data_IF_055269572112
#
_entry.id   IF_055269572112
#
_cell.length_a   1.000
_cell.length_b   1.000
_cell.length_c   1.000
_cell.angle_alpha   90.00
_cell.angle_beta   90.00
_cell.angle_gamma   90.00
#
_symmetry.space_group_name_H-M   'P 1'
#
loop_
_entity.id
_entity.type
_entity.pdbx_description
1 polymer ?
#
# COMPACT_ATOMS: atom_id res chain seq x y z
N UNK A 1 -17.49 8.63 -23.73
CA UNK A 1 -18.71 9.32 -23.01
C UNK A 1 -17.79 8.85 -21.58
N UNK A 2 -17.68 9.70 -20.49
CA UNK A 2 -17.04 9.81 -19.21
C UNK A 2 -18.91 8.87 -18.28
N UNK A 3 -18.50 8.58 -17.26
CA UNK A 3 -19.50 8.34 -16.26
C UNK A 3 -20.74 7.73 -17.23
N UNK A 4 -20.43 6.30 -17.43
CA UNK A 4 -21.94 6.17 -18.56
C UNK A 4 -23.04 5.87 -18.01
N UNK A 5 -22.91 5.01 -16.53
CA UNK A 5 -24.23 4.79 -15.86
C UNK A 5 -24.58 5.83 -15.14
N UNK A 6 -23.18 7.22 -13.77
CA UNK A 6 -23.62 8.13 -13.48
C UNK A 6 -22.78 8.86 -13.96
N UNK A 7 -22.45 10.64 -14.73
CA UNK A 7 -21.33 11.56 -14.25
C UNK A 7 -22.11 12.50 -13.50
N UNK A 8 -21.27 12.54 -12.20
CA UNK A 8 -21.67 13.94 -10.93
C UNK A 8 -20.29 14.65 -10.79
N UNK A 9 -21.14 15.91 -11.13
CA UNK A 9 -19.84 16.94 -10.62
C UNK A 9 -20.66 17.63 -9.53
N UNK A 10 -19.88 17.67 -8.28
CA UNK A 10 -20.51 18.27 -7.15
C UNK A 10 -19.59 19.89 -6.59
N UNK A 11 -19.85 20.84 -6.30
CA UNK A 11 -19.17 21.65 -5.95
C UNK A 11 -19.88 22.64 -4.88
N UNK A 12 -18.94 23.54 -4.08
CA UNK A 12 -19.46 24.05 -2.95
C UNK A 12 -20.24 23.70 -1.77
N UNK A 13 -21.19 23.52 -1.30
CA UNK A 13 -22.03 22.99 -0.54
C UNK A 13 -23.07 21.84 -0.96
N UNK A 14 -22.34 21.36 -2.18
CA UNK A 14 -23.57 20.82 -2.64
C UNK A 14 -23.17 19.02 -1.93
N UNK A 15 -24.37 18.27 -1.71
CA UNK A 15 -23.96 16.88 -1.17
C UNK A 15 -25.11 15.86 -2.29
N UNK A 16 -24.39 14.51 -2.52
CA UNK A 16 -25.03 13.49 -2.98
C UNK A 16 -25.03 12.41 -2.31
N UNK A 17 -26.23 11.97 -2.36
CA UNK A 17 -26.61 10.83 -1.63
C UNK A 17 -26.88 9.70 -2.71
N UNK A 18 -26.20 8.38 -3.12
CA UNK A 18 -26.69 7.39 -3.48
C UNK A 18 -27.26 6.40 -2.89
N UNK A 19 -28.09 5.62 -3.23
CA UNK A 19 -28.41 4.55 -2.28
C UNK A 19 -29.19 3.50 -3.24
N UNK A 20 -28.95 2.17 -3.01
CA UNK A 20 -29.88 1.12 -3.38
C UNK A 20 -30.18 1.40 -5.17
N UNK A 21 -28.79 1.85 -5.69
CA UNK A 21 -28.95 1.62 -6.95
C UNK A 21 -27.84 0.47 -7.68
N UNK A 22 -28.23 -0.10 -8.64
CA UNK A 22 -27.91 -1.02 -9.27
C UNK A 22 -27.03 -0.24 -10.89
N UNK A 23 -25.39 -0.45 -11.40
CA UNK A 23 -25.31 -0.06 -12.53
C UNK A 23 -24.64 -1.56 -13.14
N UNK A 24 -25.65 -1.70 -14.67
CA UNK A 24 -24.70 -2.82 -15.12
C UNK A 24 -24.27 -2.42 -16.87
N UNK A 25 -23.01 -3.02 -16.73
CA UNK A 25 -22.87 -3.53 -18.16
C UNK A 25 -22.36 -1.79 -18.81
N UNK A 26 -21.94 -1.12 -18.18
CA UNK A 26 -21.46 0.59 -18.54
C UNK A 26 -19.99 0.10 -19.28
N UNK A 27 -19.85 1.18 -20.35
CA UNK A 27 -18.36 1.72 -20.90
C UNK A 27 -17.80 2.60 -21.08
N UNK A 28 -16.70 3.25 -20.15
CA UNK A 28 -17.22 5.21 -19.85
C UNK A 28 -15.62 5.18 -20.31
N UNK A 29 -15.18 6.04 -20.29
CA UNK A 29 -13.67 6.39 -20.22
C UNK A 29 -13.13 6.47 -19.02
N UNK A 30 -13.91 7.31 -17.75
CA UNK A 30 -13.50 7.31 -16.57
C UNK A 30 -14.76 6.67 -15.90
N UNK A 31 -14.72 5.90 -14.60
CA UNK A 31 -15.78 5.26 -13.65
C UNK A 31 -16.93 4.82 -14.67
N UNK A 32 -16.39 3.43 -15.22
CA UNK A 32 -17.38 2.89 -16.12
C UNK A 32 -18.85 3.03 -15.81
N UNK A 33 -19.31 2.57 -14.91
CA UNK A 33 -20.03 2.58 -13.91
C UNK A 33 -20.45 4.00 -13.77
N UNK A 34 -20.05 4.97 -12.58
CA UNK A 34 -19.84 5.63 -11.90
C UNK A 34 -19.04 6.52 -12.09
N UNK A 35 -18.79 8.17 -12.39
CA UNK A 35 -17.76 9.12 -12.22
C UNK A 35 -18.00 10.23 -11.21
N UNK A 36 -17.51 10.41 -10.40
CA UNK A 36 -17.46 11.63 -9.21
C UNK A 36 -16.66 12.69 -9.00
N UNK A 37 -16.84 13.60 -9.00
CA UNK A 37 -15.85 14.89 -9.34
C UNK A 37 -16.96 15.58 -8.31
N UNK A 38 -15.84 15.68 -6.59
CA UNK A 38 -16.61 15.97 -6.12
C UNK A 38 -15.55 17.55 -5.68
N UNK A 39 -15.45 18.98 -5.90
CA UNK A 39 -15.11 20.13 -5.95
C UNK A 39 -15.55 20.49 -3.92
N UNK A 40 -16.37 20.10 -3.02
CA UNK A 40 -17.18 20.21 -2.51
C UNK A 40 -16.21 19.76 -0.87
N UNK A 41 -16.49 20.49 0.43
CA UNK A 41 -15.79 20.00 1.31
C UNK A 41 -16.76 19.49 2.54
N UNK A 42 -17.98 19.12 1.50
CA UNK A 42 -19.59 18.57 2.50
C UNK A 42 -19.21 16.92 2.47
N UNK A 43 -19.37 16.01 3.43
CA UNK A 43 -19.82 14.29 3.38
C UNK A 43 -20.47 14.25 2.30
N UNK A 44 -20.13 13.48 1.14
CA UNK A 44 -21.05 12.73 -0.09
C UNK A 44 -21.27 11.16 0.86
N UNK A 45 -22.51 10.50 0.49
CA UNK A 45 -22.57 9.40 0.77
C UNK A 45 -23.29 8.31 -0.44
N UNK A 46 -22.32 7.15 -0.50
CA UNK A 46 -22.62 6.05 -1.19
C UNK A 46 -23.20 4.96 -0.61
N UNK A 47 -24.28 4.73 -0.45
CA UNK A 47 -24.61 3.61 0.70
C UNK A 47 -25.05 2.24 -0.39
N UNK A 48 -25.04 1.08 -0.45
CA UNK A 48 -25.81 -0.29 -0.91
C UNK A 48 -25.96 -0.02 -2.34
N UNK A 49 -25.37 0.24 -2.84
CA UNK A 49 -24.53 0.45 -4.47
C UNK A 49 -24.39 -0.95 -4.95
N UNK A 50 -24.60 -1.73 -6.11
CA UNK A 50 -24.01 -2.55 -6.67
C UNK A 50 -23.59 -2.04 -8.45
N UNK A 51 -22.93 -2.29 -8.81
CA UNK A 51 -21.73 -2.11 -9.97
C UNK A 51 -21.27 -3.34 -10.71
N UNK A 52 -21.93 -3.45 -11.83
CA UNK A 52 -21.89 -4.50 -12.24
C UNK A 52 -21.30 -4.66 -13.80
N UNK A 53 -19.70 -5.51 -14.09
CA UNK A 53 -19.59 -6.02 -15.68
C UNK A 53 -19.00 -4.22 -16.29
N UNK A 54 -19.11 -3.42 -15.55
CA UNK A 54 -18.53 -2.10 -15.98
C UNK A 54 -17.35 -1.68 -16.39
N UNK A 55 -17.06 -0.93 -17.76
CA UNK A 55 -15.82 -0.92 -17.94
C UNK A 55 -15.34 0.50 -18.65
N UNK A 56 -13.86 0.66 -18.06
CA UNK A 56 -13.36 2.20 -18.19
C UNK A 56 -12.15 1.93 -18.87
N UNK A 57 -11.96 2.71 -20.59
CA UNK A 57 -10.82 3.07 -20.93
C UNK A 57 -9.56 3.58 -20.44
N UNK A 58 -9.83 4.13 -18.87
CA UNK A 58 -8.97 4.65 -18.12
C UNK A 58 -9.12 4.41 -16.74
N UNK A 59 -9.55 4.98 -16.23
CA UNK A 59 -9.93 4.82 -14.87
C UNK A 59 -11.22 4.65 -13.87
N UNK A 60 -11.31 3.80 -12.97
CA UNK A 60 -12.32 3.41 -12.40
C UNK A 60 -13.36 2.41 -13.10
N UNK A 61 -13.06 1.25 -13.35
CA UNK A 61 -14.34 0.19 -14.25
C UNK A 61 -15.46 0.88 -13.93
N UNK A 62 -16.00 0.47 -12.44
CA UNK A 62 -16.60 0.61 -11.86
C UNK A 62 -17.17 1.87 -11.00
N UNK A 63 -16.25 2.53 -10.49
CA UNK A 63 -16.15 3.80 -9.53
C UNK A 63 -15.17 4.48 -10.16
N UNK A 64 -15.22 5.66 -10.06
CA UNK A 64 -13.87 6.65 -10.41
C UNK A 64 -14.39 8.04 -9.43
N UNK A 65 -13.89 8.30 -8.34
CA UNK A 65 -13.74 9.51 -7.43
C UNK A 65 -12.81 10.08 -7.73
N UNK A 66 -12.80 11.76 -7.53
CA UNK A 66 -12.32 12.54 -7.04
C UNK A 66 -12.68 13.54 -6.02
N UNK A 67 -11.64 13.44 -5.11
CA UNK A 67 -12.29 14.05 -3.60
C UNK A 67 -11.56 15.54 -3.61
N UNK A 68 -11.73 16.65 -3.84
CA UNK A 68 -10.65 17.52 -3.55
C UNK A 68 -10.25 17.80 -2.13
N UNK A 69 -11.72 18.23 -1.29
CA UNK A 69 -11.55 18.88 -0.06
C UNK A 69 -12.49 17.88 0.92
N UNK A 70 -13.23 17.25 0.17
CA UNK A 70 -14.34 16.59 1.35
C UNK A 70 -14.14 15.22 1.53
N UNK A 71 -15.19 14.59 2.19
CA UNK A 71 -15.27 13.23 2.69
C UNK A 71 -16.03 12.30 1.21
N UNK A 72 -16.03 11.34 1.27
CA UNK A 72 -16.97 10.05 0.71
C UNK A 72 -17.20 9.00 1.60
N UNK A 73 -18.23 8.67 2.16
CA UNK A 73 -18.31 7.27 2.81
C UNK A 73 -19.05 6.38 1.60
N UNK A 74 -18.24 5.07 1.25
CA UNK A 74 -19.11 4.16 1.02
C UNK A 74 -19.29 3.24 1.56
N UNK A 75 -20.42 2.91 1.73
CA UNK A 75 -21.47 1.58 2.76
C UNK A 75 -21.77 0.87 2.00
N UNK A 76 -21.93 -0.73 2.47
CA UNK A 76 -22.34 -1.91 1.57
C UNK A 76 -22.53 -2.18 0.00
N UNK A 77 -20.92 -1.42 -0.31
CA UNK A 77 -21.31 -1.05 -1.70
C UNK A 77 -20.24 -2.56 -2.84
N UNK A 78 -21.24 -3.11 -3.45
CA UNK A 78 -20.23 -4.38 -4.46
C UNK A 78 -20.26 -3.62 -5.73
N UNK A 79 -19.26 -4.73 -6.28
CA UNK A 79 -18.20 -4.00 -7.45
C UNK A 79 -18.21 -5.33 -7.99
N UNK A 80 -18.92 -5.96 -8.72
CA UNK A 80 -18.49 -7.20 -9.87
C UNK A 80 -18.06 -7.14 -10.93
N UNK A 81 -16.91 -7.40 -11.74
CA UNK A 81 -16.40 -7.63 -12.82
C UNK A 81 -16.31 -6.34 -13.34
N UNK A 82 -15.55 -5.45 -12.51
CA UNK A 82 -15.81 -4.09 -13.35
C UNK A 82 -13.90 -3.61 -13.96
N UNK A 83 -13.48 -3.44 -14.85
CA UNK A 83 -12.31 -3.23 -15.12
C UNK A 83 -11.85 -1.73 -15.46
N UNK A 84 -10.22 -1.38 -15.63
CA UNK A 84 -10.09 0.32 -16.03
C UNK A 84 -8.77 -0.19 -16.48
N UNK A 85 -7.65 0.81 -17.08
CA UNK A 85 -6.38 0.78 -17.04
C UNK A 85 -6.09 1.17 -15.86
N UNK A 86 -6.29 1.98 -14.99
CA UNK A 86 -5.90 2.40 -13.43
C UNK A 86 -6.98 1.47 -12.65
N UNK A 87 -7.41 -0.15 -13.05
CA UNK A 87 -7.93 -0.43 -11.89
C UNK A 87 -9.66 -0.61 -12.33
N UNK A 88 -10.50 -1.77 -11.31
CA UNK A 88 -11.85 -1.41 -11.05
C UNK A 88 -12.60 -0.68 -10.15
N UNK A 89 -11.63 -0.38 -9.62
CA UNK A 89 -12.08 1.19 -8.47
C UNK A 89 -10.82 2.19 -8.23
N UNK A 90 -10.43 3.53 -8.58
CA UNK A 90 -9.66 4.62 -8.35
C UNK A 90 -10.38 5.52 -8.23
N UNK A 91 -9.38 6.12 -6.59
CA UNK A 91 -9.82 6.88 -6.20
C UNK A 91 -8.49 8.11 -5.66
N UNK A 92 -8.64 9.31 -6.09
CA UNK A 92 -7.77 10.44 -5.84
C UNK A 92 -8.12 11.26 -5.43
N UNK A 93 -7.66 11.76 -3.76
CA UNK A 93 -8.04 12.26 -2.79
C UNK A 93 -6.86 13.39 -2.11
N UNK A 94 -7.70 14.70 -1.87
CA UNK A 94 -7.26 15.27 -1.01
C UNK A 94 -8.23 15.81 0.38
N UNK A 95 -8.96 14.81 0.70
CA UNK A 95 -9.80 14.77 1.98
C UNK A 95 -10.10 13.56 1.96
N UNK A 96 -10.81 13.45 3.36
CA UNK A 96 -11.34 12.12 4.32
C UNK A 96 -11.78 11.34 3.07
N UNK A 97 -11.77 9.91 3.26
CA UNK A 97 -12.53 8.78 2.50
C UNK A 97 -13.03 7.46 3.64
N UNK A 98 -14.14 7.47 3.62
CA UNK A 98 -14.29 6.24 4.12
C UNK A 98 -14.77 4.88 3.04
N UNK A 99 -14.24 3.93 3.19
CA UNK A 99 -14.72 3.00 1.80
C UNK A 99 -14.88 1.88 2.88
N UNK A 100 -15.93 1.44 2.81
CA UNK A 100 -16.31 0.08 2.72
C UNK A 100 -16.50 -1.12 1.28
N UNK A 101 -15.84 -1.64 1.05
CA UNK A 101 -16.05 -2.61 -0.54
C UNK A 101 -15.79 -4.09 -0.12
N UNK A 102 -17.41 -4.27 -0.52
CA UNK A 102 -17.23 -5.70 -0.29
C UNK A 102 -17.21 -6.23 -2.23
N UNK A 103 -15.81 -6.57 -2.69
CA UNK A 103 -15.98 -7.80 -3.68
C UNK A 103 -16.21 -7.77 -5.16
N UNK A 104 -15.17 -7.82 -5.61
CA UNK A 104 -14.80 -8.61 -7.13
C UNK A 104 -14.36 -8.10 -8.42
N UNK A 105 -13.43 -7.61 -9.17
CA UNK A 105 -13.65 -7.13 -10.49
C UNK A 105 -11.95 -7.52 -10.93
N UNK A 106 -12.69 -8.83 -11.97
CA UNK A 106 -11.25 -9.45 -13.05
C UNK A 106 -10.67 -8.30 -14.37
N UNK A 107 -9.69 -8.18 -14.24
CA UNK A 107 -9.45 -7.94 -15.87
C UNK A 107 -7.81 -8.11 -15.47
N UNK A 108 -6.73 -8.24 -16.62
CA UNK A 108 -5.54 -9.14 -16.98
C UNK A 108 -4.27 -8.02 -16.71
N UNK A 109 -4.62 -6.64 -16.25
CA UNK A 109 -3.15 -6.11 -15.97
C UNK A 109 -3.25 -5.11 -14.77
N UNK A 110 -3.98 -4.82 -13.94
CA UNK A 110 -4.03 -4.12 -12.91
C UNK A 110 -5.06 -4.68 -11.68
N UNK A 111 -5.25 -3.83 -10.78
CA UNK A 111 -5.45 -4.02 -9.18
C UNK A 111 -6.80 -3.71 -9.00
N UNK A 112 -7.71 -4.64 -8.25
CA UNK A 112 -9.09 -3.99 -7.90
C UNK A 112 -9.06 -2.84 -7.65
N UNK A 113 -8.75 -2.57 -6.25
CA UNK A 113 -9.19 -1.22 -5.73
C UNK A 113 -7.53 -0.38 -5.80
N UNK A 114 -7.96 1.13 -6.20
CA UNK A 114 -6.05 1.82 -6.08
C UNK A 114 -6.20 2.92 -5.22
N UNK A 115 -6.23 3.36 -4.67
CA UNK A 115 -5.93 4.71 -3.61
C UNK A 115 -4.55 5.67 -4.05
N UNK A 116 -4.96 6.87 -4.24
CA UNK A 116 -3.95 7.84 -4.40
C UNK A 116 -3.74 8.93 -3.07
N UNK A 117 -3.29 9.18 -2.29
CA UNK A 117 -3.52 9.55 -0.77
C UNK A 117 -2.08 10.86 -1.12
N UNK A 118 -2.90 11.93 -1.03
CA UNK A 118 -1.89 12.86 -1.06
C UNK A 118 -1.78 13.67 0.34
N UNK A 119 -0.50 13.94 1.09
CA UNK A 119 0.32 14.41 1.69
C UNK A 119 -0.84 15.39 2.68
N UNK A 120 -1.23 14.58 4.13
CA UNK A 120 -2.26 15.39 5.06
C UNK A 120 -3.25 13.95 4.57
N UNK A 121 -3.77 13.31 3.64
CA UNK A 121 -5.17 12.40 3.75
C UNK A 121 -4.47 10.90 3.46
N UNK A 122 -3.58 10.48 4.11
CA UNK A 122 -2.79 9.42 4.64
C UNK A 122 -4.19 8.60 5.73
N UNK A 123 -4.53 9.16 6.70
CA UNK A 123 -4.93 8.63 7.80
C UNK A 123 -6.74 8.60 7.59
N UNK A 124 -7.05 9.01 6.45
CA UNK A 124 -8.32 9.60 6.25
C UNK A 124 -8.89 9.12 5.57
N UNK A 125 -8.63 7.05 5.32
CA UNK A 125 -9.64 6.12 4.80
C UNK A 125 -9.55 5.10 5.90
N UNK A 126 -10.39 4.18 5.44
CA UNK A 126 -10.88 3.10 6.71
C UNK A 126 -11.39 2.13 5.68
N UNK A 127 -10.68 1.33 5.73
CA UNK A 127 -11.20 -0.47 4.68
C UNK A 127 -11.71 -1.10 5.68
N UNK A 128 -11.73 -0.80 7.12
CA UNK A 128 -12.15 -1.78 8.28
C UNK A 128 -13.68 -2.54 8.13
N UNK A 129 -13.47 -4.18 8.12
CA UNK A 129 -14.41 -4.86 7.42
C UNK A 129 -14.60 -4.62 5.75
N UNK A 130 -13.76 -4.27 5.19
CA UNK A 130 -13.33 -4.89 3.58
C UNK A 130 -13.14 -6.42 3.41
N UNK A 131 -13.43 -7.00 2.44
CA UNK A 131 -12.74 -8.20 2.36
C UNK A 131 -12.62 -8.90 0.87
N UNK A 132 -11.10 -9.07 0.35
CA UNK A 132 -10.87 -9.40 -0.37
C UNK A 132 -10.18 -10.99 -0.78
N UNK A 133 -10.62 -10.97 -2.47
CA UNK A 133 -11.31 -12.32 -3.16
C UNK A 133 -9.68 -12.97 -3.09
N UNK A 134 -9.51 -14.21 -2.75
CA UNK A 134 -8.55 -15.14 -2.19
C UNK A 134 -8.33 -16.13 -3.67
N UNK A 135 -9.28 -16.48 -4.05
CA UNK A 135 -9.56 -17.84 -4.87
C UNK A 135 -9.60 -17.62 -6.26
N UNK A 136 -9.23 -16.34 -6.81
CA UNK A 136 -8.87 -16.05 -8.13
C UNK A 136 -7.22 -15.98 -8.72
N UNK A 137 -6.74 -17.26 -8.64
CA UNK A 137 -5.52 -17.75 -9.13
C UNK A 137 -5.17 -17.08 -10.41
N UNK A 138 -6.41 -17.47 -11.40
CA UNK A 138 -6.21 -17.44 -12.62
C UNK A 138 -6.86 -16.16 -13.41
N UNK A 139 -6.86 -15.01 -12.72
CA UNK A 139 -7.74 -13.79 -13.04
C UNK A 139 -7.17 -12.19 -12.98
N UNK A 140 -6.34 -12.73 -11.74
CA UNK A 140 -5.82 -11.54 -11.57
C UNK A 140 -4.32 -11.33 -11.08
N UNK A 141 -3.16 -11.18 -12.21
CA UNK A 141 -2.13 -11.13 -12.81
C UNK A 141 -1.13 -9.74 -13.10
N UNK A 142 -2.27 -8.88 -12.33
CA UNK A 142 -1.52 -7.18 -12.50
C UNK A 142 -0.09 -7.49 -12.05
N UNK A 143 0.83 -6.71 -12.72
CA UNK A 143 2.05 -6.18 -12.51
C UNK A 143 2.37 -5.72 -11.12
N UNK A 144 1.17 -4.78 -10.26
CA UNK A 144 1.37 -4.23 -9.07
C UNK A 144 0.00 -4.74 -8.37
N UNK A 145 -0.35 -5.87 -7.77
CA UNK A 145 -1.13 -6.49 -6.63
C UNK A 145 -2.22 -6.53 -7.05
N UNK A 146 -2.87 -7.95 -6.57
CA UNK A 146 -4.02 -8.42 -6.85
C UNK A 146 -5.15 -7.76 -6.33
N UNK A 147 -5.20 -7.20 -5.15
CA UNK A 147 -6.42 -6.52 -4.47
C UNK A 147 -6.69 -5.43 -3.93
N UNK A 148 -5.89 -4.71 -3.54
CA UNK A 148 -5.56 -3.05 -2.86
C UNK A 148 -4.23 -2.65 -3.75
N UNK A 149 -4.13 -1.50 -3.73
CA UNK A 149 -2.74 -0.67 -4.11
C UNK A 149 -3.31 0.49 -3.48
N UNK A 150 -1.97 0.83 -2.54
CA UNK A 150 -2.05 2.45 -1.91
C UNK A 150 -0.77 2.92 -2.54
N UNK A 151 -1.38 4.14 -3.03
CA UNK A 151 -0.25 5.43 -3.32
C UNK A 151 -0.23 6.37 -2.22
N UNK A 152 0.65 6.15 -1.07
CA UNK A 152 0.61 7.09 -0.27
C UNK A 152 1.71 7.74 -0.13
N UNK A 153 2.07 9.55 0.49
CA UNK A 153 2.97 10.23 0.55
C UNK A 153 3.61 10.04 1.94
N UNK A 154 2.77 9.76 2.47
CA UNK A 154 3.26 8.42 3.30
C UNK A 154 2.61 7.33 3.90
N UNK A 155 3.43 6.30 3.51
CA UNK A 155 2.57 4.82 3.61
C UNK A 155 2.90 4.22 5.04
N UNK A 156 3.42 4.41 5.79
CA UNK A 156 3.06 3.99 7.00
C UNK A 156 2.58 4.57 8.15
N UNK A 157 2.27 6.56 7.64
CA UNK A 157 1.02 6.62 8.37
C UNK A 157 -0.15 6.30 7.57
N UNK A 158 -0.12 6.16 6.42
CA UNK A 158 -1.53 5.33 5.43
C UNK A 158 -1.81 4.08 6.65
N UNK A 159 -1.06 3.13 6.56
CA UNK A 159 -1.39 1.89 7.28
C UNK A 159 -1.43 2.10 8.83
N UNK A 160 -0.93 3.37 9.36
CA UNK A 160 -1.04 3.37 10.58
C UNK A 160 -0.28 2.45 11.88
N UNK A 161 0.60 1.80 11.97
CA UNK A 161 1.53 1.49 12.18
C UNK A 161 1.04 1.28 13.85
N UNK A 162 0.59 2.58 14.57
CA UNK A 162 0.56 2.70 16.08
C UNK A 162 -0.77 2.03 16.18
N UNK A 163 -1.24 1.72 16.09
CA UNK A 163 -2.47 0.61 16.37
C UNK A 163 -2.52 -0.58 16.26
N UNK A 164 -2.25 -1.85 16.45
CA UNK A 164 -2.38 -3.48 16.99
C UNK A 164 -3.29 -3.51 16.46
N UNK A 165 -4.40 -2.75 16.77
CA UNK A 165 -5.94 -3.61 16.53
C UNK A 165 -6.65 -3.24 15.35
N UNK A 166 -5.95 -2.45 14.50
CA UNK A 166 -6.39 -1.73 13.57
C UNK A 166 -6.02 -1.48 11.96
N UNK A 167 -5.95 -2.57 11.36
CA UNK A 167 -5.17 -3.02 10.15
C UNK A 167 -6.39 -1.96 9.24
N UNK A 168 -6.48 -0.84 8.89
CA UNK A 168 -7.22 0.14 8.41
C UNK A 168 -7.41 -0.47 6.89
N UNK A 169 -6.64 -1.42 6.36
CA UNK A 169 -6.73 -2.15 4.90
C UNK A 169 -8.06 -3.64 4.80
N UNK A 170 -8.75 -3.78 5.71
CA UNK A 170 -9.30 -4.64 5.77
C UNK A 170 -8.85 -5.96 5.40
N UNK A 171 -8.09 -6.47 6.50
CA UNK A 171 -7.15 -8.12 5.78
C UNK A 171 -7.39 -8.90 7.51
N UNK A 172 -9.19 -8.89 7.77
CA UNK A 172 -8.92 -10.06 8.75
C UNK A 172 -9.44 -11.32 7.75
N UNK A 173 -8.48 -12.18 8.61
CA UNK A 173 -8.84 -13.75 8.21
C UNK A 173 -10.48 -14.07 7.09
N UNK A 174 -9.62 -14.54 5.70
CA UNK A 174 -8.65 -15.13 5.62
C UNK A 174 -7.46 -14.47 4.34
N UNK A 175 -7.13 -13.45 4.24
CA UNK A 175 -6.09 -13.11 3.76
C UNK A 175 -4.76 -13.39 4.80
N UNK A 176 -4.47 -14.62 3.83
CA UNK A 176 -3.08 -14.93 4.24
C UNK A 176 -1.38 -14.70 3.59
N UNK A 177 -2.18 -13.99 2.35
CA UNK A 177 -1.53 -13.64 0.69
C UNK A 177 -1.22 -12.27 1.04
N UNK A 178 -0.37 -11.86 2.02
CA UNK A 178 -0.41 -9.96 2.27
C UNK A 178 0.27 -9.34 1.12
N UNK A 179 0.47 -10.24 -0.29
CA UNK A 179 1.95 -10.11 -1.17
C UNK A 179 0.23 -9.72 -2.18
N UNK A 180 -0.96 -9.87 -1.84
CA UNK A 180 -2.19 -9.50 -2.59
C UNK A 180 -2.46 -7.71 -2.78
N UNK A 181 -1.53 -7.31 -1.57
CA UNK A 181 -1.86 -5.88 -0.95
C UNK A 181 -0.85 -5.38 -1.26
N UNK A 182 -0.88 -3.86 -2.11
CA UNK A 182 0.95 -3.55 -2.38
C UNK A 182 0.63 -1.75 -2.48
N UNK A 183 1.76 -1.10 -1.98
CA UNK A 183 1.73 0.08 -2.27
C UNK A 183 2.95 0.59 -1.91
N UNK A 184 2.74 2.19 -2.83
CA UNK A 184 4.05 2.90 -3.22
C UNK A 184 4.30 3.88 -1.92
N UNK A 185 5.46 4.35 -1.54
CA UNK A 185 5.31 5.16 -0.52
C UNK A 185 6.21 6.85 -1.25
N UNK A 186 5.86 7.89 -1.06
CA UNK A 186 6.35 8.30 -1.82
C UNK A 186 6.20 8.59 -2.93
N UNK A 187 7.37 9.36 -3.86
CA UNK A 187 7.44 9.00 -5.38
C UNK A 187 8.05 7.74 -5.29
N UNK A 188 8.31 6.65 -4.85
CA UNK A 188 8.55 5.56 -5.17
C UNK A 188 8.09 4.89 -6.46
N UNK A 189 9.03 4.01 -7.34
CA UNK A 189 8.39 3.66 -7.75
C UNK A 189 8.52 2.04 -7.72
N UNK A 190 9.12 1.51 -7.10
CA UNK A 190 8.65 -0.01 -6.14
C UNK A 190 7.73 -0.47 -4.92
N UNK A 191 7.16 -1.29 -5.59
CA UNK A 191 5.77 -2.00 -5.01
C UNK A 191 6.32 -2.61 -3.55
N UNK A 192 5.99 -2.47 -2.63
CA UNK A 192 6.37 -2.58 -1.66
C UNK A 192 4.75 -3.51 -0.87
N UNK A 193 5.22 -4.82 -0.57
CA UNK A 193 3.98 -5.39 -0.08
C UNK A 193 3.46 -5.03 1.34
N UNK A 194 2.49 -4.67 1.21
CA UNK A 194 1.70 -3.99 2.43
C UNK A 194 1.97 -4.81 3.63
N UNK A 195 1.98 -6.06 3.57
CA UNK A 195 2.58 -7.19 4.62
C UNK A 195 3.61 -6.45 5.61
N UNK A 196 4.91 -6.01 4.32
CA UNK A 196 6.05 -5.65 5.59
C UNK A 196 6.30 -4.93 6.08
N UNK A 197 5.26 -3.66 5.45
CA UNK A 197 5.05 -2.05 6.18
C UNK A 197 4.27 -3.04 7.67
N UNK A 198 2.93 -3.18 7.35
CA UNK A 198 2.34 -3.71 8.44
C UNK A 198 3.05 -4.71 9.60
N UNK A 199 3.69 -4.98 9.63
CA UNK A 199 4.39 -6.65 10.45
C UNK A 199 5.93 -5.98 11.16
N UNK A 200 5.76 -6.31 12.62
CA UNK A 200 7.13 -6.22 13.11
C UNK A 200 7.79 -7.27 12.75
N UNK A 201 9.08 -6.63 12.66
CA UNK A 201 10.40 -7.32 12.23
C UNK A 201 10.83 -8.20 13.59
N UNK A 202 10.70 -9.56 13.20
CA UNK A 202 11.22 -10.59 14.55
C UNK A 202 12.21 -10.12 15.36
N UNK A 203 11.53 -10.07 16.53
CA UNK A 203 13.04 -9.83 17.48
C UNK A 203 13.65 -8.53 17.55
N UNK A 204 13.15 -7.87 16.38
CA UNK A 204 13.24 -6.61 16.33
C UNK A 204 15.02 -7.09 15.59
N UNK A 205 15.43 -8.25 14.55
CA UNK A 205 16.13 -8.37 13.99
C UNK A 205 16.28 -7.93 12.76
N UNK A 206 16.95 -6.60 12.06
CA UNK A 206 17.06 -6.46 10.67
C UNK A 206 17.40 -7.35 9.72
N UNK A 207 16.62 -7.68 8.76
CA UNK A 207 17.79 -8.63 7.65
C UNK A 207 18.50 -7.46 6.62
N UNK A 208 19.89 -7.66 6.16
CA UNK A 208 20.50 -6.98 5.40
C UNK A 208 21.03 -8.48 3.97
N UNK A 209 20.61 -7.90 3.44
CA UNK A 209 21.14 -8.37 2.24
C UNK A 209 21.97 -7.56 1.06
N UNK A 210 22.84 -8.06 0.48
CA UNK A 210 23.57 -7.19 -0.56
C UNK A 210 24.29 -8.02 -1.53
N UNK A 211 23.85 -8.47 -2.37
CA UNK A 211 24.47 -9.33 -3.61
C UNK A 211 24.87 -8.23 -4.84
N UNK A 212 25.89 -8.66 -5.68
CA UNK A 212 25.78 -7.90 -7.13
C UNK A 212 25.03 -8.40 -8.50
N UNK A 213 23.64 -8.96 -7.76
CA UNK A 213 22.39 -9.67 -8.75
C UNK A 213 21.24 -8.99 -8.48
N UNK A 214 20.19 -9.35 -9.16
CA UNK A 214 18.88 -9.33 -9.25
C UNK A 214 18.31 -9.52 -7.33
N UNK A 215 18.68 -9.98 -6.66
CA UNK A 215 18.35 -10.96 -5.52
C UNK A 215 18.86 -10.16 -4.31
N UNK A 216 19.38 -8.76 -4.78
CA UNK A 216 19.80 -7.92 -3.32
C UNK A 216 18.19 -7.52 -2.57
N UNK A 217 18.76 -7.01 -1.07
CA UNK A 217 17.85 -6.84 -0.40
C UNK A 217 17.14 -5.12 -0.98
N UNK A 218 16.16 -4.00 -0.48
CA UNK A 218 15.71 -2.86 -0.67
C UNK A 218 15.58 -2.00 0.62
N UNK A 219 16.12 -0.85 0.52
CA UNK A 219 15.79 0.33 1.49
C UNK A 219 15.24 1.28 1.15
N UNK A 220 13.90 0.41 1.31
CA UNK A 220 12.38 0.72 1.81
C UNK A 220 12.23 0.80 3.45
N UNK A 221 10.96 1.44 3.18
CA UNK A 221 9.92 1.16 4.71
C UNK A 221 9.52 0.07 5.21
N UNK A 222 9.29 -1.14 3.98
CA UNK A 222 8.95 -2.05 4.58
C UNK A 222 10.44 -3.28 4.78
N UNK A 223 10.95 -2.92 4.53
CA UNK A 223 12.74 -3.42 4.46
C UNK A 223 13.06 -4.39 5.92
N UNK A 224 13.59 -5.47 6.20
CA UNK A 224 14.06 -5.62 7.30
C UNK A 224 13.53 -7.45 8.14
N UNK A 225 12.65 -7.76 7.06
CA UNK A 225 12.60 -9.12 7.12
C UNK A 225 13.09 -10.11 6.18
N UNK A 226 13.51 -11.42 6.97
CA UNK A 226 13.79 -12.23 6.33
C UNK A 226 13.61 -12.76 4.92
N UNK A 227 12.24 -12.72 4.54
CA UNK A 227 12.33 -12.99 2.79
C UNK A 227 11.80 -10.99 2.36
N UNK A 228 12.04 -9.96 3.17
CA UNK A 228 12.22 -8.83 2.10
C UNK A 228 13.38 -8.35 3.02
N UNK A 229 14.76 -8.25 2.74
CA UNK A 229 15.24 -7.45 3.85
C UNK A 229 16.04 -6.06 2.70
N UNK A 230 16.71 -5.59 3.93
CA UNK A 230 17.41 -4.22 3.28
C UNK A 230 18.53 -4.43 3.04
N UNK A 231 18.99 -3.30 1.65
CA UNK A 231 19.91 -3.42 0.78
C UNK A 231 21.05 -2.95 1.80
N UNK A 232 21.40 -2.06 2.70
CA UNK A 232 22.27 -1.54 3.78
C UNK A 232 22.10 -1.90 5.02
N UNK A 233 22.85 -2.37 5.61
CA UNK A 233 23.35 -1.99 7.26
C UNK A 233 22.92 -0.53 7.58
N UNK A 234 23.25 0.91 7.32
CA UNK A 234 23.24 1.75 7.66
C UNK A 234 21.51 1.77 7.59
N UNK A 235 20.83 1.44 6.74
CA UNK A 235 19.28 1.89 6.83
C UNK A 235 18.38 0.92 7.69
N UNK A 236 19.16 -0.54 7.70
CA UNK A 236 18.40 -1.42 8.64
C UNK A 236 18.70 -0.80 10.13
N UNK A 237 19.91 -0.50 10.30
CA UNK A 237 19.84 0.70 12.05
C UNK A 237 18.82 1.80 11.80
N UNK A 238 18.82 2.12 11.22
CA UNK A 238 17.95 3.26 10.65
C UNK A 238 15.93 3.11 10.79
N UNK A 239 15.66 1.96 10.70
CA UNK A 239 14.44 1.42 10.62
C UNK A 239 13.93 1.42 11.78
N UNK A 240 15.10 0.93 12.98
CA UNK A 240 14.89 0.44 14.87
C UNK A 240 15.58 1.33 15.38
N UNK A 241 15.70 2.78 14.82
CA UNK A 241 16.51 3.94 15.83
C UNK A 241 15.65 4.06 17.29
N UNK A 242 14.64 3.56 17.75
CA UNK A 242 14.26 3.77 18.93
C UNK A 242 14.65 2.59 20.34
N UNK A 243 15.12 1.62 19.31
CA UNK A 243 15.68 0.24 20.20
C UNK A 243 16.67 0.48 21.28
N UNK A 244 16.68 0.19 22.62
CA UNK A 244 18.08 0.28 23.40
C UNK A 244 19.47 -0.71 22.48
N UNK A 245 18.93 -1.94 21.92
CA UNK A 245 20.13 -2.72 21.02
C UNK A 245 20.00 -2.60 19.89
N UNK A 246 20.27 -2.42 18.82
CA UNK A 246 20.15 -2.42 17.12
C UNK A 246 21.12 -3.71 17.02
N UNK A 247 19.78 -4.61 16.35
CA UNK A 247 20.13 -6.00 16.09
C UNK A 247 20.09 -5.99 14.49
N UNK A 248 21.09 -6.28 13.94
CA UNK A 248 21.34 -6.74 12.38
C UNK A 248 21.89 -8.00 11.88
N UNK A 249 20.86 -9.14 11.17
CA UNK A 249 21.37 -10.05 10.51
C UNK A 249 21.97 -9.56 9.39
N UNK A 250 22.89 -10.42 8.88
CA UNK A 250 23.10 -10.91 7.52
C UNK A 250 22.52 -12.04 6.72
N UNK A 251 21.96 -12.14 6.12
CA UNK A 251 22.16 -13.20 5.09
C UNK A 251 22.87 -13.13 3.70
N UNK A 252 23.67 -14.14 3.93
CA UNK A 252 24.47 -15.13 3.42
C UNK A 252 25.22 -13.92 1.78
N UNK A 253 26.59 -14.03 2.32
CA UNK A 253 27.28 -13.51 1.30
C UNK A 253 27.46 -11.62 1.41
N UNK A 254 27.09 -11.13 2.12
CA UNK A 254 27.06 -9.74 2.34
C UNK A 254 28.18 -8.94 1.75
N UNK A 255 28.43 -8.50 0.07
CA UNK A 255 29.43 -7.91 -0.43
C UNK A 255 29.55 -6.33 0.44
N UNK A 256 30.45 -6.30 1.66
CA UNK A 256 30.11 -4.99 1.79
C UNK A 256 31.08 -3.49 0.62
N UNK A 257 30.05 -2.81 0.17
CA UNK A 257 30.74 -1.88 -1.24
C UNK A 257 31.31 -0.65 -0.46
N UNK A 258 31.04 -0.30 0.79
CA UNK A 258 31.56 0.54 1.71
C UNK A 258 32.01 0.44 3.11
N UNK A 259 32.67 1.63 3.39
CA UNK A 259 33.42 1.31 4.90
C UNK A 259 32.03 2.18 5.53
N UNK A 260 31.27 1.10 6.79
CA UNK A 260 29.80 2.07 7.20
C UNK A 260 30.51 2.56 8.58
N UNK A 261 30.73 3.90 8.42
CA UNK A 261 30.48 4.63 9.93
C UNK A 261 29.56 4.85 10.36
N UNK A 262 28.81 4.21 11.17
CA UNK A 262 27.78 4.18 12.13
C UNK A 262 28.44 5.50 13.09
N UNK A 263 28.04 6.65 12.71
CA UNK A 263 28.16 7.75 13.24
C UNK A 263 26.59 8.19 14.07
N UNK A 264 26.89 7.43 14.87
CA UNK A 264 25.54 7.94 15.66
C UNK A 264 25.22 9.31 16.24
N UNK A 265 24.60 10.13 15.92
CA UNK A 265 24.19 11.84 16.06
C UNK A 265 24.75 11.65 17.95
N UNK A 266 25.59 12.08 18.38
CA UNK A 266 25.73 12.48 19.55
C UNK A 266 27.03 11.82 20.62
N UNK A 267 27.53 11.13 20.13
CA UNK A 267 28.62 10.43 20.54
C UNK A 267 29.61 9.83 19.44
N UNK A 268 31.01 10.44 19.31
CA UNK A 268 32.24 9.58 19.09
C UNK A 268 32.17 8.72 19.54
N UNK A 269 31.89 7.59 18.82
CA UNK A 269 32.72 6.56 18.90
C UNK A 269 32.86 5.96 17.85
N UNK A 270 34.17 5.89 16.87
CA UNK A 270 34.81 5.49 15.69
C UNK A 270 34.84 3.97 16.20
N UNK A 271 33.85 3.09 16.28
CA UNK A 271 34.16 1.40 16.14
C UNK A 271 34.04 1.35 14.42
N UNK A 272 35.29 1.25 14.21
CA UNK A 272 35.84 0.21 12.99
C UNK A 272 35.30 -0.52 13.32
N UNK A 273 33.68 -1.18 12.28
CA UNK A 273 33.86 -2.52 12.54
C UNK A 273 34.79 -3.19 11.50
N UNK A 274 35.83 -3.92 11.48
CA UNK A 274 37.01 -4.55 11.32
C UNK A 274 35.94 -4.87 9.91
N UNK A 275 36.42 -5.09 8.92
CA UNK A 275 36.20 -5.43 7.79
C UNK A 275 36.54 -7.13 8.04
N UNK A 276 35.92 -7.42 8.44
CA UNK A 276 35.85 -9.08 8.39
C UNK A 276 35.67 -9.46 7.36
N UNK A 277 36.18 -9.58 6.51
CA UNK A 277 36.37 -9.84 5.04
C UNK A 277 35.21 -11.49 5.31
N UNK A 278 34.22 -10.99 4.73
CA UNK A 278 33.09 -11.99 4.41
C UNK A 278 33.46 -12.88 3.36
N UNK A 279 34.25 -13.34 3.38
CA UNK A 279 34.87 -13.98 2.13
C UNK A 279 34.33 -15.45 2.72
N UNK A 280 33.18 -15.91 2.38
CA UNK A 280 33.10 -17.19 2.81
C UNK A 280 32.72 -17.38 4.29
N UNK A 281 31.43 -16.94 4.62
CA UNK A 281 30.47 -17.70 5.59
C UNK A 281 29.31 -18.19 5.15
N UNK A 282 28.96 -19.52 5.11
CA UNK A 282 27.86 -19.98 4.98
C UNK A 282 26.89 -19.43 6.48
N UNK A 283 27.17 -18.69 7.15
CA UNK A 283 26.43 -18.36 8.41
C UNK A 283 25.99 -17.39 8.53
N UNK A 284 24.82 -17.28 8.98
CA UNK A 284 24.08 -16.32 9.28
C UNK A 284 24.45 -15.27 10.49
N UNK A 285 25.27 -14.07 9.76
CA UNK A 285 25.44 -13.34 11.44
C UNK A 285 24.76 -12.26 11.85
N UNK A 286 24.66 -12.19 12.79
CA UNK A 286 24.33 -11.15 13.59
C UNK A 286 25.04 -10.22 14.23
N UNK A 287 24.88 -9.23 13.97
CA UNK A 287 25.48 -7.86 14.64
C UNK A 287 24.77 -7.21 15.52
N UNK A 288 25.28 -6.88 16.86
CA UNK A 288 24.93 -6.10 17.86
C UNK A 288 25.46 -4.86 18.19
N UNK A 289 24.49 -3.84 18.42
CA UNK A 289 24.94 -2.96 18.61
C UNK A 289 24.30 -2.27 19.81
N UNK A 290 25.51 -1.68 20.77
CA UNK A 290 24.60 -1.13 22.11
C UNK A 290 25.14 0.06 22.09
N UNK A 291 24.43 1.14 22.45
CA UNK A 291 24.50 2.47 22.90
C UNK A 291 25.19 2.58 24.16
N UNK A 292 26.42 3.32 24.04
CA UNK A 292 27.31 3.43 25.66
C UNK A 292 26.49 4.39 26.23
#
# INVERSE_FOLDING_TARGET
GQGRGAYIDVSNNGMIEINEIIVNDCKGINGGGIQINCQCSQKQTIQRIQLTDCVADQNGGGLYCIISSGEIELDETTIIRCSGLNGGVTTKVGGAICAQIIKNASSSDMVELYFDLQSGTETKFDLTGASYSTTASTLNSAQYGKNLFIKAANLRIALSIEDATRFKIGAKDPETDFYNLIGYDGDNTLAIPLYYVCTAVGESVYNVKYTSGIDQGNDNIGCGHFDYPCLTIYYAIQQNESASAKKVMIINEYQLNSIVNVNLEGKLSQRYIDAVICSSISDNSIIQIKPQ
#
